data_IF_031355995897
#
_entry.id   IF_031355995897
#
_cell.length_a   1.000
_cell.length_b   1.000
_cell.length_c   1.000
_cell.angle_alpha   90.00
_cell.angle_beta   90.00
_cell.angle_gamma   90.00
#
_symmetry.space_group_name_H-M   'P 1'
#
loop_
_entity.id
_entity.type
_entity.pdbx_description
1 polymer ?
#
# COMPACT_ATOMS: atom_id res chain seq x y z
N UNK A 1 -29.72 -4.86 7.65
CA UNK A 1 -29.19 -5.59 5.56
C UNK A 1 -27.88 -4.31 6.06
N UNK A 2 -26.51 -4.68 5.42
CA UNK A 2 -25.66 -3.63 5.84
C UNK A 2 -25.73 -2.61 4.94
N UNK A 3 -26.50 -2.22 3.97
CA UNK A 3 -26.39 -0.77 3.33
C UNK A 3 -26.01 -1.07 2.20
N UNK A 4 -24.94 -2.26 1.75
CA UNK A 4 -24.19 -2.19 0.49
C UNK A 4 -24.40 -2.43 -0.25
N UNK A 5 -24.61 -1.57 -1.77
CA UNK A 5 -24.92 -1.73 -3.06
C UNK A 5 -23.54 -2.26 -3.67
N UNK A 6 -24.12 -3.06 -4.68
CA UNK A 6 -23.06 -3.56 -5.82
C UNK A 6 -22.80 -2.78 -6.75
N UNK A 7 -22.04 -2.08 -6.59
CA UNK A 7 -21.19 -1.28 -8.41
C UNK A 7 -20.73 -1.93 -9.20
N UNK A 8 -21.29 -2.81 -10.25
CA UNK A 8 -20.34 -3.82 -11.36
C UNK A 8 -20.02 -2.61 -12.38
N UNK A 9 -18.98 -2.98 -12.76
CA UNK A 9 -17.67 -1.98 -13.88
C UNK A 9 -18.20 -2.99 -14.76
N UNK A 10 -18.99 -1.59 -15.87
CA UNK A 10 -19.21 -2.18 -17.28
C UNK A 10 -17.77 -2.28 -18.12
N UNK A 11 -18.12 -3.56 -19.04
CA UNK A 11 -16.85 -3.48 -19.83
C UNK A 11 -16.38 -2.01 -20.58
N UNK A 12 -15.22 -2.16 -20.79
CA UNK A 12 -15.10 -0.61 -21.57
C UNK A 12 -14.85 0.51 -20.92
N UNK A 13 -15.26 0.78 -19.12
CA UNK A 13 -15.00 2.36 -18.61
C UNK A 13 -13.54 2.00 -17.58
N UNK A 14 -12.94 2.32 -18.13
CA UNK A 14 -11.56 2.57 -17.77
C UNK A 14 -10.80 3.61 -17.30
N UNK A 15 -12.46 4.59 -16.61
CA UNK A 15 -12.07 5.42 -16.41
C UNK A 15 -11.32 5.54 -14.99
N UNK A 16 -10.49 5.21 -14.37
CA UNK A 16 -9.46 5.19 -12.86
C UNK A 16 -10.00 3.92 -12.34
N UNK A 17 -9.76 2.75 -12.68
CA UNK A 17 -10.05 1.42 -11.71
C UNK A 17 -8.53 1.57 -10.85
N UNK A 18 -8.33 2.37 -10.11
CA UNK A 18 -7.14 2.28 -9.35
C UNK A 18 -7.14 0.97 -8.78
N UNK A 19 -7.59 0.31 -8.16
CA UNK A 19 -7.63 -1.18 -7.79
C UNK A 19 -6.84 -2.05 -9.32
N UNK A 20 -7.20 -1.47 -10.06
CA UNK A 20 -6.52 -2.45 -11.33
C UNK A 20 -5.40 -2.30 -11.37
N UNK A 21 -4.98 -0.73 -11.67
CA UNK A 21 -3.37 -0.20 -11.61
C UNK A 21 -2.82 -1.00 -10.56
N UNK A 22 -3.34 -1.16 -9.33
CA UNK A 22 -2.51 -1.45 -7.85
C UNK A 22 -2.29 -2.66 -8.47
N UNK A 23 -3.45 -3.61 -8.57
CA UNK A 23 -3.71 -5.34 -9.01
C UNK A 23 -2.52 -5.60 -10.44
N UNK A 24 -2.60 -4.66 -11.20
CA UNK A 24 -1.02 -4.77 -12.36
C UNK A 24 0.30 -4.69 -11.57
N UNK A 25 0.26 -3.99 -10.32
CA UNK A 25 1.70 -3.98 -10.18
C UNK A 25 1.89 -5.44 -9.24
N UNK A 26 0.74 -5.65 -8.46
CA UNK A 26 1.00 -6.78 -7.16
C UNK A 26 0.66 -8.34 -7.83
N UNK A 27 0.09 -8.29 -9.05
CA UNK A 27 0.01 -9.69 -9.59
C UNK A 27 1.29 -10.07 -10.05
N UNK A 28 2.20 -9.58 -10.77
CA UNK A 28 3.72 -9.97 -10.88
C UNK A 28 4.51 -10.16 -9.93
N UNK A 29 4.63 -9.20 -8.55
CA UNK A 29 5.12 -9.13 -7.85
C UNK A 29 4.80 -10.48 -6.66
N UNK A 30 3.81 -10.64 -6.52
CA UNK A 30 2.51 -12.34 -6.37
C UNK A 30 3.32 -13.67 -7.05
N UNK A 31 3.21 -13.35 -8.17
CA UNK A 31 3.86 -14.48 -8.77
C UNK A 31 5.33 -14.75 -8.61
N UNK A 32 6.39 -13.81 -8.79
CA UNK A 32 7.75 -13.85 -8.39
C UNK A 32 7.54 -14.55 -7.04
N UNK A 33 7.23 -14.13 -5.93
CA UNK A 33 7.14 -14.56 -4.85
C UNK A 33 6.87 -15.86 -4.14
N UNK A 34 5.62 -16.24 -4.83
CA UNK A 34 4.72 -17.55 -5.05
C UNK A 34 6.07 -18.55 -5.68
N UNK A 35 6.48 -18.30 -6.96
CA UNK A 35 7.63 -19.19 -7.12
C UNK A 35 8.83 -19.37 -6.80
N UNK A 36 9.50 -18.48 -6.26
CA UNK A 36 10.52 -18.58 -5.25
C UNK A 36 10.29 -18.74 -3.69
N UNK A 37 9.15 -19.19 -3.42
CA UNK A 37 8.84 -19.77 -2.09
C UNK A 37 7.33 -20.22 -2.24
N UNK A 38 7.38 -21.38 -2.46
CA UNK A 38 5.98 -21.91 -2.72
C UNK A 38 5.10 -22.39 -1.51
N UNK A 39 6.06 -22.80 -0.12
CA UNK A 39 5.41 -23.48 1.05
C UNK A 39 5.23 -21.84 1.51
N UNK A 40 5.87 -20.80 1.24
CA UNK A 40 5.51 -19.67 2.42
C UNK A 40 5.05 -18.77 1.55
N UNK A 41 4.43 -18.60 0.45
CA UNK A 41 4.02 -17.19 -0.06
C UNK A 41 2.87 -16.32 0.16
N UNK A 42 2.15 -17.04 1.16
CA UNK A 42 0.98 -16.33 1.91
C UNK A 42 1.80 -15.47 3.16
N UNK A 43 2.95 -15.88 3.60
CA UNK A 43 3.61 -15.26 4.96
C UNK A 43 3.94 -13.77 4.27
N UNK A 44 4.45 -14.28 2.78
CA UNK A 44 5.38 -12.54 1.98
C UNK A 44 4.42 -11.67 1.64
N UNK A 45 2.68 -12.02 1.52
CA UNK A 45 1.77 -11.15 0.99
C UNK A 45 1.56 -9.99 1.89
N UNK A 46 1.34 -10.01 3.38
CA UNK A 46 1.55 -9.07 4.48
C UNK A 46 2.63 -8.12 4.40
N UNK A 47 4.12 -8.02 3.75
CA UNK A 47 5.10 -7.74 3.80
C UNK A 47 5.14 -7.03 1.98
N UNK A 48 4.59 -7.63 1.16
CA UNK A 48 4.22 -6.99 -0.01
C UNK A 48 2.87 -5.89 0.01
N UNK A 49 1.69 -6.31 0.86
CA UNK A 49 0.37 -5.48 0.93
C UNK A 49 1.33 -3.85 2.11
N UNK A 50 2.25 -4.55 2.46
CA UNK A 50 2.62 -3.48 3.86
C UNK A 50 3.91 -2.69 2.62
N UNK A 51 4.73 -3.11 1.66
CA UNK A 51 5.60 -2.32 1.02
C UNK A 51 4.86 -1.19 0.12
N UNK A 52 3.67 -1.72 -0.59
CA UNK A 52 2.96 -1.11 -1.43
C UNK A 52 2.10 0.45 -0.65
N UNK A 53 1.56 -0.04 0.66
CA UNK A 53 1.03 0.96 1.37
C UNK A 53 2.11 1.50 1.82
N UNK A 54 3.40 2.07 1.54
CA UNK A 54 3.96 2.50 2.01
C UNK A 54 4.99 3.30 1.11
N UNK A 55 4.70 2.87 -0.17
CA UNK A 55 5.35 3.20 -0.98
C UNK A 55 4.79 4.54 -1.50
N UNK A 56 5.61 5.76 -1.75
CA UNK A 56 4.46 7.23 -2.59
C UNK A 56 4.08 6.57 -3.57
N UNK A 57 3.19 7.18 -4.35
CA UNK A 57 2.49 7.18 -5.25
C UNK A 57 2.92 8.33 -5.70
N UNK A 58 3.85 8.44 -7.74
CA UNK A 58 3.84 9.30 -8.21
C UNK A 58 2.75 10.28 -8.91
N UNK A 59 1.23 9.66 -8.60
CA UNK A 59 0.32 10.53 -8.83
C UNK A 59 -0.04 11.60 -7.54
N UNK A 60 -0.17 10.83 -6.33
CA UNK A 60 -0.79 12.02 -5.45
C UNK A 60 0.73 12.82 -4.79
N UNK A 61 1.65 11.99 -5.04
CA UNK A 61 2.56 12.50 -3.98
C UNK A 61 2.43 12.22 -2.51
N UNK A 62 2.13 11.26 -2.24
CA UNK A 62 1.63 10.77 -1.15
C UNK A 62 1.39 9.38 -1.10
N UNK A 63 1.98 8.39 0.49
CA UNK A 63 1.70 7.16 0.44
C UNK A 63 0.10 6.53 0.50
N UNK A 64 -0.37 5.20 -0.18
CA UNK A 64 -1.52 4.95 0.78
C UNK A 64 -2.10 5.29 2.13
N UNK A 65 -1.03 4.85 2.81
CA UNK A 65 -0.99 4.31 4.32
C UNK A 65 -1.82 5.42 4.88
N UNK A 66 -0.99 6.73 4.30
CA UNK A 66 -1.09 8.13 4.77
C UNK A 66 -2.60 8.61 4.43
N UNK A 67 -3.18 8.71 2.96
CA UNK A 67 -4.00 9.26 2.57
C UNK A 67 -5.41 8.45 3.37
N UNK A 68 -5.00 7.14 3.65
CA UNK A 68 -6.07 6.80 4.35
C UNK A 68 -6.32 6.79 6.11
N UNK A 69 -4.94 6.79 6.95
CA UNK A 69 -5.10 7.17 7.86
C UNK A 69 -4.68 8.16 8.98
N UNK A 70 -4.15 9.02 7.80
CA UNK A 70 -3.69 10.42 8.20
C UNK A 70 -1.72 10.64 8.36
N UNK A 71 -1.09 9.41 8.29
CA UNK A 71 0.09 9.26 8.71
C UNK A 71 0.76 7.64 8.45
N UNK A 72 1.91 7.54 8.31
CA UNK A 72 2.67 6.66 7.60
C UNK A 72 2.53 5.68 8.73
N UNK A 73 2.66 3.73 9.06
CA UNK A 73 2.80 3.14 9.55
C UNK A 73 4.37 3.06 10.21
N UNK A 74 4.87 3.05 10.62
CA UNK A 74 6.31 2.57 11.24
C UNK A 74 6.78 1.24 10.83
N UNK A 75 8.00 1.30 10.05
CA UNK A 75 8.15 -0.06 9.33
C UNK A 75 9.60 -0.34 10.57
N UNK A 76 9.98 -1.43 10.00
CA UNK A 76 11.23 -2.12 10.72
C UNK A 76 12.53 -1.11 10.78
N UNK A 77 12.34 -0.28 9.64
CA UNK A 77 13.74 0.73 9.02
C UNK A 77 13.24 1.89 10.14
N UNK A 78 12.19 2.42 10.40
CA UNK A 78 11.60 3.14 11.24
C UNK A 78 12.64 2.84 12.55
N UNK A 79 11.85 1.71 13.25
CA UNK A 79 12.47 1.05 14.59
C UNK A 79 13.72 1.11 14.77
N UNK A 80 14.61 0.72 13.39
CA UNK A 80 15.94 0.48 13.50
C UNK A 80 16.58 2.27 13.37
N UNK A 81 15.89 2.91 12.81
CA UNK A 81 16.59 4.28 12.13
C UNK A 81 15.98 5.53 13.35
N UNK A 82 15.76 4.64 14.66
CA UNK A 82 14.50 5.35 15.51
C UNK A 82 15.53 6.59 16.24
N UNK A 83 14.89 7.55 16.45
CA UNK A 83 15.34 8.80 16.90
C UNK A 83 16.07 10.25 16.06
N UNK A 84 15.39 10.42 14.93
CA UNK A 84 15.35 11.46 14.51
C UNK A 84 14.46 12.35 13.68
N UNK A 85 13.50 12.62 14.80
CA UNK A 85 12.38 13.83 14.70
C UNK A 85 12.62 14.98 15.58
N UNK A 86 13.54 15.72 15.32
CA UNK A 86 13.83 16.55 16.76
C UNK A 86 12.30 17.14 16.43
N UNK A 87 11.64 17.50 17.54
CA UNK A 87 10.08 18.01 17.72
C UNK A 87 11.09 19.54 17.41
N UNK A 88 9.98 20.12 16.18
CA UNK A 88 10.36 21.45 16.06
C UNK A 88 9.16 22.09 17.12
N UNK A 89 10.40 22.68 17.93
CA UNK A 89 9.90 23.69 18.78
C UNK A 89 9.04 24.84 18.11
N UNK A 90 8.07 24.91 18.37
CA UNK A 90 7.25 26.21 17.39
C UNK A 90 8.30 27.55 18.36
N UNK A 91 8.84 28.15 17.01
CA UNK A 91 9.56 29.44 17.32
C UNK A 91 8.59 30.72 17.47
N UNK A 92 8.17 30.70 19.26
CA UNK A 92 8.14 32.02 19.80
C UNK A 92 7.72 33.26 19.12
#
# INVERSE_FOLDING_TARGET
MLGIEQNLTANYHSQSNTTERVNRTLKPLIAIYAQQRPNSWDKEIQKLAFAIRTAVNDTTGETPAFMVFGRDPRGPLDLLIGETTEEAQPDN
#
